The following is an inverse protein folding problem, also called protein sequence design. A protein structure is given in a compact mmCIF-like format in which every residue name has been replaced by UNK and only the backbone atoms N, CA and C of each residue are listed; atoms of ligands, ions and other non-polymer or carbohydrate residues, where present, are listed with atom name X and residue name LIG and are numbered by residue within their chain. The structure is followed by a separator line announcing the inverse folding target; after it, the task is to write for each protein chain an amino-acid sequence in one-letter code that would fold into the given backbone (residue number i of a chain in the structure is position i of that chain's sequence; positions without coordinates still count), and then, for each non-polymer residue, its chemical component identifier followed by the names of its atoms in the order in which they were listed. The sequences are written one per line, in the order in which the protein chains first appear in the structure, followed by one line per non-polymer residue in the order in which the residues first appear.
data_IF_549075651167
#
_entry.id   IF_549075651167
#
_cell.length_a   1.000
_cell.length_b   1.000
_cell.length_c   1.000
_cell.angle_alpha   90.00
_cell.angle_beta   90.00
_cell.angle_gamma   90.00
#
_symmetry.space_group_name_H-M   'P 1'
#
loop_
_entity.id
_entity.type
_entity.pdbx_description
1 polymer ?
#
# COMPACT_ATOMS: atom_id res chain seq x y z
N UNK A 1 -7.14 13.77 -8.19
CA UNK A 1 -7.38 12.70 -6.64
C UNK A 1 -8.94 12.14 -7.12
N UNK A 2 -9.86 12.83 -7.04
CA UNK A 2 -11.23 12.99 -7.56
C UNK A 2 -12.17 13.11 -8.23
N UNK A 3 -11.65 13.90 -9.30
CA UNK A 3 -12.30 13.28 -10.61
C UNK A 3 -11.24 12.66 -11.68
N UNK A 4 -10.21 12.04 -11.60
CA UNK A 4 -9.84 10.97 -12.53
C UNK A 4 -10.54 9.88 -12.93
N UNK A 5 -12.26 9.82 -12.17
CA UNK A 5 -12.85 9.02 -12.27
C UNK A 5 -13.98 9.50 -13.70
N UNK A 6 -13.50 10.46 -13.77
CA UNK A 6 -14.24 11.59 -14.72
C UNK A 6 -13.87 11.64 -16.25
N UNK A 7 -12.39 11.14 -16.10
CA UNK A 7 -11.81 11.28 -17.49
C UNK A 7 -11.54 9.35 -17.48
N UNK A 8 -12.26 8.36 -16.90
CA UNK A 8 -11.82 7.01 -16.89
C UNK A 8 -11.05 6.36 -16.33
N UNK A 9 -9.90 7.16 -15.60
CA UNK A 9 -8.45 6.53 -15.24
C UNK A 9 -9.24 6.03 -14.12
N UNK A 10 -9.86 5.09 -13.48
CA UNK A 10 -10.57 4.60 -12.40
C UNK A 10 -9.20 3.73 -11.46
N UNK A 11 -8.47 2.93 -12.30
CA UNK A 11 -7.13 2.65 -11.14
C UNK A 11 -6.49 3.44 -10.21
N UNK A 12 -5.75 4.42 -11.34
CA UNK A 12 -4.93 5.61 -10.37
C UNK A 12 -5.39 6.10 -9.15
N UNK A 13 -7.24 6.07 -9.62
CA UNK A 13 -8.15 6.82 -8.69
C UNK A 13 -8.17 6.11 -7.30
N UNK A 14 -7.83 4.75 -7.51
CA UNK A 14 -8.30 4.11 -6.79
C UNK A 14 -6.89 3.58 -5.24
N UNK A 15 -5.82 3.78 -6.76
CA UNK A 15 -4.69 3.83 -5.63
C UNK A 15 -4.44 5.08 -4.74
N UNK A 16 -4.51 6.09 -5.47
CA UNK A 16 -4.10 7.49 -4.87
C UNK A 16 -5.30 7.60 -3.39
N UNK A 17 -6.66 7.10 -3.36
CA UNK A 17 -7.18 6.50 -2.67
C UNK A 17 -7.29 6.33 -1.51
N UNK A 18 -6.87 5.18 -1.64
CA UNK A 18 -5.86 3.69 -0.77
C UNK A 18 -4.89 4.22 -0.34
N UNK A 19 -3.85 5.01 -0.51
CA UNK A 19 -2.65 5.82 0.03
C UNK A 19 -3.48 6.68 0.83
N UNK A 20 -4.23 7.27 0.16
CA UNK A 20 -4.57 8.27 0.94
C UNK A 20 -5.00 8.41 2.42
N UNK A 21 -6.17 7.47 2.62
CA UNK A 21 -6.56 6.85 3.69
C UNK A 21 -5.55 6.49 4.82
N UNK A 22 -4.68 5.68 3.64
CA UNK A 22 -3.86 4.56 4.71
C UNK A 22 -2.67 6.23 5.57
N UNK A 23 -2.19 6.82 4.74
CA UNK A 23 -1.64 7.87 5.39
C UNK A 23 -1.87 9.02 6.70
N UNK A 24 -3.47 9.42 6.02
CA UNK A 24 -4.38 9.61 7.12
C UNK A 24 -4.58 9.32 8.41
N UNK A 25 -4.88 7.39 8.04
CA UNK A 25 -5.05 6.86 9.13
C UNK A 25 -4.36 6.66 10.26
N UNK A 26 -3.11 6.10 9.62
CA UNK A 26 -1.48 6.11 10.17
C UNK A 26 -1.17 7.27 11.05
N UNK A 27 -1.52 8.53 10.43
CA UNK A 27 -0.67 10.22 10.83
C UNK A 27 -1.76 10.25 12.07
N UNK A 28 -3.12 9.53 12.08
CA UNK A 28 -3.53 9.66 13.18
C UNK A 28 -3.15 9.25 14.48
N UNK A 29 -2.83 7.99 14.18
CA UNK A 29 -1.95 7.14 15.14
C UNK A 29 -0.82 7.83 15.50
N UNK A 30 -0.70 8.78 15.17
CA UNK A 30 0.76 9.56 15.97
C UNK A 30 0.45 10.70 16.40
N UNK A 31 -0.79 11.39 16.09
CA UNK A 31 -0.95 12.74 16.82
C UNK A 31 -1.15 12.27 18.52
N UNK A 32 -0.31 13.21 19.13
CA UNK A 32 -0.55 12.66 20.52
C UNK A 32 -1.54 13.63 20.89
N UNK A 33 -1.88 14.58 20.65
CA UNK A 33 -3.41 15.03 21.21
C UNK A 33 -4.86 14.61 20.98
N UNK A 34 -4.41 13.24 20.32
CA UNK A 34 -5.89 12.37 20.30
C UNK A 34 -5.43 11.21 21.73
N UNK A 35 -4.77 11.19 22.00
CA UNK A 35 -4.29 10.44 23.41
C UNK A 35 -4.72 8.97 23.60
N UNK A 36 -4.56 8.57 22.27
CA UNK A 36 -4.91 6.81 22.07
C UNK A 36 -4.34 6.05 22.83
N UNK A 37 -3.23 5.99 22.83
CA UNK A 37 -2.88 5.31 24.47
C UNK A 37 -3.52 5.50 25.64
N UNK A 38 -4.14 6.30 26.15
CA UNK A 38 -4.54 6.25 27.37
C UNK A 38 -5.12 5.42 28.44
N UNK A 39 -5.79 4.47 27.50
CA UNK A 39 -7.03 3.66 27.52
C UNK A 39 -5.93 2.32 28.24
N UNK A 40 -4.87 2.22 28.01
CA UNK A 40 -3.79 1.68 28.40
C UNK A 40 -2.45 2.36 29.06
N UNK A 41 -3.01 2.77 29.77
CA UNK A 41 -2.14 3.33 30.67
C UNK A 41 -2.09 2.60 31.84
N UNK A 42 -0.79 2.62 32.44
CA UNK A 42 -0.73 1.98 33.36
C UNK A 42 0.36 3.36 34.29
N UNK A 43 0.56 2.69 36.04
CA UNK A 43 1.33 3.09 36.53
C UNK A 43 2.90 3.57 36.36
N UNK A 44 2.95 2.23 35.49
CA UNK A 44 4.50 2.09 34.79
C UNK A 44 4.92 2.61 33.54
N UNK A 45 3.99 2.71 32.79
CA UNK A 45 3.78 3.42 30.82
C UNK A 45 2.44 4.33 31.16
N UNK A 46 3.06 5.42 31.92
CA UNK A 46 1.64 6.34 31.40
C UNK A 46 0.97 7.01 30.31
N UNK A 47 2.03 6.96 29.34
CA UNK A 47 1.54 6.74 27.74
C UNK A 47 0.76 5.21 27.13
N UNK A 48 0.66 4.62 28.03
CA UNK A 48 0.17 3.43 27.25
C UNK A 48 0.61 2.62 26.06
N UNK A 49 1.37 3.23 25.26
CA UNK A 49 2.35 3.18 23.59
C UNK A 49 3.02 1.68 23.78
N UNK A 50 3.50 1.40 25.14
CA UNK A 50 4.11 0.55 25.30
C UNK A 50 3.12 -0.68 25.41
N UNK A 51 1.85 -0.91 25.68
CA UNK A 51 1.31 -1.81 26.53
C UNK A 51 1.29 -2.73 24.66
N UNK A 52 1.00 -4.21 25.96
CA UNK A 52 0.81 -5.30 24.73
C UNK A 52 -0.59 -5.18 23.65
N UNK A 53 -1.53 -4.39 24.61
CA UNK A 53 -2.85 -4.52 23.82
C UNK A 53 -2.65 -3.07 22.79
N UNK A 54 -2.00 -2.19 22.73
CA UNK A 54 -1.89 -1.22 22.26
C UNK A 54 -1.13 -1.54 21.11
N UNK A 55 0.09 -1.90 20.83
CA UNK A 55 0.87 -3.31 19.88
C UNK A 55 0.43 -3.51 19.08
N UNK A 56 -0.57 -4.38 19.78
CA UNK A 56 -1.68 -5.48 19.04
C UNK A 56 -2.41 -4.95 18.11
N UNK A 57 -3.13 -3.80 18.08
CA UNK A 57 -4.50 -3.22 17.38
C UNK A 57 -3.28 -2.80 16.43
N UNK A 58 -2.16 -2.15 16.86
CA UNK A 58 -1.59 -1.51 15.22
C UNK A 58 -0.92 -2.34 14.28
N UNK A 59 -0.05 -3.40 15.11
CA UNK A 59 -0.05 -5.02 14.53
C UNK A 59 -0.87 -5.47 13.42
N UNK A 60 -2.49 -5.71 13.79
CA UNK A 60 -3.46 -6.06 13.16
C UNK A 60 -3.59 -4.81 12.07
N UNK A 61 -4.25 -3.50 12.62
CA UNK A 61 -3.90 -2.38 11.42
C UNK A 61 -3.23 -3.12 10.21
N UNK A 62 -1.94 -3.20 10.39
CA UNK A 62 -0.96 -3.51 9.17
C UNK A 62 -0.83 -4.65 8.32
N UNK A 63 -1.48 -5.43 9.27
CA UNK A 63 -2.12 -7.07 8.17
C UNK A 63 -3.18 -6.67 7.29
N UNK A 64 -4.58 -5.99 7.94
CA UNK A 64 -5.12 -6.00 7.35
C UNK A 64 -5.03 -5.07 5.97
N UNK A 65 -4.48 -4.02 5.92
CA UNK A 65 -3.63 -3.08 4.61
C UNK A 65 -2.98 -3.69 4.25
N UNK A 66 -1.89 -4.12 4.92
CA UNK A 66 -1.56 -5.51 3.79
C UNK A 66 -1.89 -6.63 2.87
N UNK A 67 -3.15 -6.79 3.39
CA UNK A 67 -4.48 -7.57 2.53
C UNK A 67 -4.96 -6.70 1.27
N UNK A 68 -4.99 -5.41 1.99
CA UNK A 68 -5.62 -4.38 0.95
C UNK A 68 -4.43 -4.21 -0.24
N UNK A 69 -3.46 -3.69 -0.08
CA UNK A 69 -2.57 -3.59 -0.43
C UNK A 69 -1.89 -4.93 -1.72
N UNK A 70 -1.83 -6.22 -1.11
CA UNK A 70 -1.76 -7.49 -1.76
C UNK A 70 -2.94 -7.34 -2.97
N UNK A 71 -4.03 -6.96 -2.65
CA UNK A 71 -4.82 -7.07 -3.56
C UNK A 71 -4.56 -6.31 -4.78
N UNK A 72 -4.36 -5.03 -4.71
CA UNK A 72 -3.99 -4.52 -5.83
C UNK A 72 -2.55 -4.77 -6.23
N UNK A 73 -1.85 -5.64 -5.72
CA UNK A 73 -0.76 -6.07 -6.19
C UNK A 73 -0.99 -7.28 -7.60
N UNK A 74 -2.05 -8.22 -7.13
CA UNK A 74 -2.31 -9.21 -8.32
C UNK A 74 -3.23 -8.48 -9.64
N UNK A 75 -3.65 -7.26 -9.05
CA UNK A 75 -4.06 -6.37 -10.18
C UNK A 75 -2.77 -5.56 -11.30
N UNK A 76 -1.71 -5.09 -10.53
CA UNK A 76 -1.05 -4.45 -11.10
C UNK A 76 -0.19 -5.69 -12.21
N UNK A 77 -0.25 -6.92 -11.40
CA UNK A 77 0.43 -7.81 -12.52
C UNK A 77 0.02 -7.76 -13.89
N UNK A 78 -1.16 -7.22 -14.05
CA UNK A 78 -2.15 -6.44 -15.61
C UNK A 78 -1.06 -5.57 -16.26
N UNK A 79 -0.65 -4.98 -15.36
CA UNK A 79 -0.14 -3.50 -16.10
C UNK A 79 1.60 -3.21 -16.41
N UNK A 80 2.13 -3.46 -15.03
CA UNK A 80 3.76 -3.29 -15.21
C UNK A 80 4.63 -3.87 -14.21
N UNK A 81 5.94 -4.45 -14.51
CA UNK A 81 6.89 -4.89 -13.33
C UNK A 81 6.97 -3.97 -12.29
N UNK A 82 7.44 -2.58 -12.73
CA UNK A 82 7.33 -1.72 -11.34
C UNK A 82 6.65 -1.69 -10.47
N UNK A 83 5.35 -1.44 -11.40
CA UNK A 83 3.97 -1.08 -10.39
C UNK A 83 3.51 -2.65 -9.54
N UNK A 84 4.00 -3.20 -10.13
CA UNK A 84 3.54 -4.92 -9.25
C UNK A 84 4.64 -5.17 -8.05
N UNK A 85 6.25 -5.01 -8.86
CA UNK A 85 7.17 -4.93 -7.64
C UNK A 85 6.43 -3.91 -6.54
N UNK A 86 6.55 -2.67 -6.71
CA UNK A 86 6.02 -1.83 -5.80
C UNK A 86 5.24 -2.07 -4.83
N UNK A 87 3.72 -2.63 -5.37
CA UNK A 87 2.82 -3.27 -4.30
C UNK A 87 2.68 -4.29 -3.61
N UNK A 88 3.90 -5.66 -4.40
CA UNK A 88 4.54 -6.66 -3.70
C UNK A 88 5.10 -5.77 -2.51
N UNK A 89 6.40 -5.81 -2.70
CA UNK A 89 7.18 -4.83 -1.99
C UNK A 89 6.56 -4.18 -0.27
N UNK A 90 5.51 -3.32 -0.90
CA UNK A 90 4.91 -2.77 0.31
C UNK A 90 3.77 -3.50 1.09
N UNK A 91 3.35 -4.50 0.63
CA UNK A 91 2.38 -5.85 0.97
C UNK A 91 3.38 -6.23 2.00
N UNK A 92 4.86 -6.90 1.59
CA UNK A 92 5.43 -7.83 2.46
C UNK A 92 6.00 -6.80 3.59
N UNK A 93 6.54 -5.45 2.95
CA UNK A 93 6.72 -4.53 4.23
C UNK A 93 5.85 -4.13 5.88
N UNK A 94 4.48 -4.22 4.76
CA UNK A 94 3.64 -4.07 5.87
C UNK A 94 2.99 -5.18 6.81
N UNK A 95 3.02 -6.33 6.16
CA UNK A 95 3.13 -7.49 7.54
C UNK A 95 4.93 -8.06 8.15
N UNK A 96 5.69 -7.42 7.45
CA UNK A 96 7.15 -7.05 8.30
C UNK A 96 6.97 -6.65 9.45
N UNK A 97 6.53 -5.10 9.28
CA UNK A 97 6.10 -4.01 10.07
C UNK A 97 5.27 -4.51 11.54
N UNK A 98 4.26 -5.12 10.65
CA UNK A 98 3.29 -5.62 11.42
C UNK A 98 3.85 -6.93 12.77
N UNK A 99 4.55 -7.25 12.07
CA UNK A 99 5.60 -8.97 13.16
C UNK A 99 6.63 -7.74 14.19
N UNK A 100 6.44 -6.58 13.59
CA UNK A 100 7.61 -6.12 14.45
C UNK A 100 6.70 -5.29 15.51
N UNK A 101 5.76 -5.06 15.61
CA UNK A 101 4.23 -4.40 16.95
C UNK A 101 4.16 -5.54 17.50
N UNK A 102 4.36 -6.81 16.53
CA UNK A 102 3.49 -8.26 17.53
C UNK A 102 4.75 -8.34 18.34
N UNK A 103 6.28 -8.69 18.34
CA UNK A 103 7.37 -8.60 18.50
C UNK A 103 7.42 -7.33 20.04
N UNK A 104 7.01 -6.05 19.81
CA UNK A 104 6.90 -5.13 20.77
C UNK A 104 6.03 -5.60 21.50
N UNK A 105 4.85 -6.49 22.06
CA UNK A 105 3.91 -6.43 22.39
C UNK A 105 4.22 -7.95 22.96
N UNK A 106 4.92 -8.94 22.92
CA UNK A 106 5.74 -9.67 23.86
C UNK A 106 6.63 -8.99 24.28
N UNK A 107 7.18 -8.60 24.19
CA UNK A 107 8.54 -7.53 25.33
C UNK A 107 9.99 -8.25 24.41
N UNK A 108 9.54 -8.60 22.93
CA UNK A 108 10.57 -9.25 22.24
C UNK A 108 11.86 -7.97 21.30
N UNK A 109 11.93 -6.72 21.73
CA UNK A 109 12.87 -5.63 21.50
C UNK A 109 13.63 -5.65 20.57
N UNK A 110 14.78 -6.74 20.96
CA UNK A 110 15.86 -7.08 19.31
C UNK A 110 15.31 -7.44 18.54
N UNK A 111 14.36 -8.05 18.44
CA UNK A 111 13.72 -8.84 17.48
C UNK A 111 13.14 -8.00 16.75
N UNK A 112 11.99 -7.11 17.27
CA UNK A 112 11.05 -5.72 16.75
C UNK A 112 11.93 -4.67 15.86
N UNK A 113 13.20 -4.52 17.20
CA UNK A 113 14.38 -3.69 16.17
C UNK A 113 14.99 -4.14 14.39
N UNK A 114 15.15 -5.52 14.30
CA UNK A 114 15.69 -6.88 13.57
C UNK A 114 14.41 -6.24 12.29
N UNK A 115 12.87 -6.57 12.53
CA UNK A 115 11.42 -6.60 11.71
C UNK A 115 11.62 -5.17 11.02
N UNK A 116 11.60 -3.83 12.19
CA UNK A 116 11.08 -2.94 11.87
C UNK A 116 12.28 -2.05 10.66
N UNK A 117 13.72 -2.52 10.75
CA UNK A 117 14.98 -2.11 10.03
C UNK A 117 14.70 -2.82 8.43
N UNK A 118 14.26 -4.11 8.63
CA UNK A 118 14.02 -5.32 7.11
C UNK A 118 12.60 -4.21 7.00
N UNK A 119 11.73 -3.86 7.41
CA UNK A 119 10.23 -3.46 6.47
C UNK A 119 10.75 -2.32 6.12
N UNK A 120 11.90 -1.46 6.87
CA UNK A 120 12.07 0.08 6.52
C UNK A 120 12.50 0.09 5.21
N UNK A 121 13.81 -0.73 5.19
CA UNK A 121 14.52 -1.21 4.14
C UNK A 121 13.84 -1.78 3.11
N UNK A 122 12.68 -2.40 2.86
CA UNK A 122 11.72 -2.89 2.22
C UNK A 122 10.90 -1.23 1.41
N UNK A 123 10.53 -0.73 2.37
CA UNK A 123 9.51 0.69 2.47
C UNK A 123 10.83 1.61 1.52
N UNK A 124 12.00 1.57 1.37
CA UNK A 124 12.87 2.63 1.24
C UNK A 124 12.87 1.92 -0.33
N UNK A 125 13.42 0.83 -0.94
CA UNK A 125 13.27 0.48 -2.32
C UNK A 125 11.93 0.71 -2.95
N UNK A 126 10.59 0.55 -2.47
CA UNK A 126 9.85 1.05 -2.97
C UNK A 126 9.45 2.11 -3.06
N UNK A 127 10.22 3.47 -2.04
CA UNK A 127 10.37 4.67 -2.49
C UNK A 127 11.18 5.57 -3.61
N UNK A 128 11.59 4.19 -4.00
CA UNK A 128 12.57 4.88 -4.98
C UNK A 128 11.92 3.91 -6.52
N UNK A 129 11.41 3.14 -6.46
CA UNK A 129 10.56 2.46 -7.46
C UNK A 129 9.35 3.71 -7.94
N UNK A 130 9.03 4.21 -7.03
CA UNK A 130 8.17 4.82 -6.55
C UNK A 130 8.61 6.24 -7.11
N UNK A 131 8.95 7.08 -7.32
CA UNK A 131 10.08 8.20 -7.48
C UNK A 131 10.59 7.59 -9.29
N UNK A 132 11.07 6.63 -9.48
CA UNK A 132 11.23 6.30 -11.04
C UNK A 132 10.24 6.12 -11.92
N UNK A 133 8.87 5.68 -11.26
CA UNK A 133 7.70 5.62 -11.98
C UNK A 133 7.27 7.10 -12.07
N UNK A 134 7.37 8.01 -11.34
CA UNK A 134 6.78 9.37 -11.16
C UNK A 134 7.75 9.77 -12.34
N UNK A 135 8.94 9.95 -12.12
CA UNK A 135 9.63 10.23 -13.65
C UNK A 135 9.19 9.95 -14.37
N UNK A 136 8.65 9.06 -14.89
CA UNK A 136 8.46 8.44 -16.34
C UNK A 136 7.27 9.07 -16.74
N UNK A 137 6.33 9.19 -16.00
CA UNK A 137 5.23 9.70 -16.08
C UNK A 137 5.44 11.42 -16.10
N UNK A 138 5.83 12.14 -15.60
CA UNK A 138 6.17 12.91 -15.94
C UNK A 138 7.01 13.63 -17.23
N UNK A 139 7.83 12.38 -17.49
CA UNK A 139 8.15 12.30 -18.72
C UNK A 139 7.44 12.20 -20.31
N UNK A 140 6.67 11.36 -20.19
CA UNK A 140 5.51 11.05 -20.57
C UNK A 140 4.37 12.18 -20.76
N UNK A 141 4.34 12.69 -19.73
CA UNK A 141 3.37 14.18 -19.82
C UNK A 141 4.01 15.37 -20.81
N UNK A 142 5.10 15.42 -20.43
CA UNK A 142 6.08 16.50 -21.25
C UNK A 142 6.53 15.79 -22.34
N UNK A 143 6.04 15.28 -22.96
CA UNK A 143 6.66 14.80 -24.24
C UNK A 143 7.82 14.03 -24.67
N UNK A 144 8.72 14.24 -23.62
CA UNK A 144 9.67 13.73 -23.82
C UNK A 144 10.13 12.22 -24.17
N UNK A 145 10.83 11.83 -25.73
CA UNK A 145 10.81 10.51 -25.99
C UNK A 145 11.78 9.24 -25.07
N UNK A 146 12.18 9.98 -23.80
CA UNK A 146 13.25 9.22 -23.29
C UNK A 146 12.02 7.53 -22.77
N UNK A 147 12.48 6.43 -23.58
CA UNK A 147 11.50 5.23 -23.32
C UNK A 147 12.45 4.18 -22.18
N UNK A 148 12.07 4.60 -21.16
CA UNK A 148 12.89 3.89 -19.64
C UNK A 148 11.61 2.71 -19.70
N UNK A 149 12.70 1.85 -18.98
CA UNK A 149 11.42 0.09 -18.98
C UNK A 149 11.13 0.33 -17.96
N UNK A 150 9.79 -0.06 -17.89
CA UNK A 150 8.78 -0.07 -16.61
C UNK A 150 8.74 -1.82 -17.05
N UNK A 151 8.53 -2.64 -18.09
CA UNK A 151 8.37 -4.54 -18.48
C UNK A 151 6.74 -4.42 -18.23
N UNK A 152 6.28 -4.26 -19.34
CA UNK A 152 4.86 -4.19 -19.84
C UNK A 152 4.76 -5.63 -19.35
N UNK A 153 3.74 -5.92 -18.88
CA UNK A 153 3.43 -7.82 -18.48
C UNK A 153 2.13 -7.94 -19.26
N UNK A 154 1.59 -6.78 -20.08
CA UNK A 154 -0.02 -7.10 -20.50
C UNK A 154 0.42 -8.10 -21.31
N UNK A 155 1.53 -8.43 -21.99
CA UNK A 155 1.69 -9.53 -23.25
C UNK A 155 1.53 -11.08 -22.49
N UNK A 156 1.34 -11.25 -20.91
CA UNK A 156 1.35 -12.55 -20.68
C UNK A 156 -0.34 -12.99 -20.38
N UNK A 157 -1.09 -11.44 -20.63
CA UNK A 157 -2.35 -12.34 -20.16
C UNK A 157 -3.27 -12.35 -21.75
N UNK A 158 -4.00 -13.00 -21.85
CA UNK A 158 -5.11 -13.20 -23.03
C UNK A 158 -6.08 -12.11 -22.91
N UNK A 159 -6.11 -11.55 -24.49
CA UNK A 159 -6.98 -10.37 -24.82
C UNK A 159 -8.85 -10.61 -24.50
N UNK A 160 -8.82 -10.00 -23.05
CA UNK A 160 -10.71 -9.99 -22.63
C UNK A 160 -10.99 -9.41 -23.44
N UNK A 161 -11.18 -9.02 -24.89
CA UNK A 161 -12.46 -7.77 -25.48
C UNK A 161 -13.42 -8.49 -25.89
N UNK A 162 -13.74 -9.86 -25.74
CA UNK A 162 -14.65 -10.63 -26.41
C UNK A 162 -15.98 -10.72 -25.52
N UNK A 163 -15.12 -10.73 -23.92
CA UNK A 163 -16.25 -11.10 -22.90
C UNK A 163 -16.82 -9.94 -22.30
N UNK A 164 -16.20 -8.80 -22.63
CA UNK A 164 -17.22 -7.34 -22.06
C UNK A 164 -17.89 -7.21 -23.44
N UNK A 165 -17.76 -6.94 -24.52
CA UNK A 165 -18.27 -6.60 -26.05
C UNK A 165 -19.61 -7.58 -26.15
N UNK A 166 -19.61 -8.94 -25.16
CA UNK A 166 -20.82 -9.58 -25.96
C UNK A 166 -21.74 -9.28 -24.09
N UNK A 167 -21.14 -8.95 -22.89
CA UNK A 167 -21.58 -8.24 -21.95
C UNK A 167 -23.10 -7.44 -21.91
N UNK A 168 -22.25 -6.69 -22.73
CA UNK A 168 -23.04 -4.81 -23.01
C UNK A 168 -23.97 -5.26 -24.40
N UNK A 169 -23.46 -6.17 -25.32
CA UNK A 169 -24.44 -6.43 -26.48
C UNK A 169 -25.72 -7.24 -25.49
N UNK A 170 -25.86 -8.43 -24.55
CA UNK A 170 -26.95 -8.75 -24.05
C UNK A 170 -27.45 -7.62 -23.10
N UNK A 171 -27.05 -6.70 -22.38
CA UNK A 171 -27.60 -5.64 -21.88
C UNK A 171 -28.75 -4.53 -22.19
N UNK A 172 -27.99 -4.53 -23.53
CA UNK A 172 -29.10 -4.12 -24.69
C UNK A 172 -29.63 -4.47 -25.72
N UNK A 173 -30.31 -5.69 -25.51
CA UNK A 173 -30.96 -6.71 -26.08
C UNK A 173 -31.98 -7.26 -25.07
N UNK A 174 -32.30 -6.28 -24.14
CA UNK A 174 -33.06 -7.01 -23.02
C UNK A 174 -33.83 -5.81 -22.54
#
# INVERSE_FOLDING_TARGET
MVFEWIMGNFFPMMVMGLFAVFWLSFGLLQVPTLQLGSPYATSADPTGLASPEYNAVVALYLIVWGFALFTFFIFTCKINVVFAAIFLLVSTAAWVLSGAYWKVSTGDFDAATKLQKAGGALLFVVAALGWYMCFIIMAGEMRITLKLPVGDLSHFWPKTDVALAAAEQRERTD
#
